data_IF_877859354480
#
_entry.id   IF_877859354480
#
_cell.length_a   1.000
_cell.length_b   1.000
_cell.length_c   1.000
_cell.angle_alpha   90.00
_cell.angle_beta   90.00
_cell.angle_gamma   90.00
#
_symmetry.space_group_name_H-M   'P 1'
#
loop_
_entity.id
_entity.type
_entity.pdbx_description
1 polymer ?
#
# COMPACT_ATOMS: atom_id res chain seq x y z
N UNK A 1 -8.13 -31.51 13.97
CA UNK A 1 -7.64 -29.97 13.51
C UNK A 1 -6.43 -30.09 13.11
N UNK A 2 -5.47 -30.03 14.19
CA UNK A 2 -3.75 -30.28 14.15
C UNK A 2 -2.72 -30.95 12.99
N UNK A 3 -3.60 -32.24 12.68
CA UNK A 3 -3.04 -33.05 11.48
C UNK A 3 -3.63 -32.08 10.16
N UNK A 4 -4.57 -31.99 10.28
CA UNK A 4 -5.04 -31.56 9.12
C UNK A 4 -4.54 -29.69 8.60
N UNK A 5 -4.26 -29.34 9.88
CA UNK A 5 -3.17 -28.06 9.87
C UNK A 5 -1.93 -28.29 8.67
N UNK A 6 -1.31 -29.14 10.04
CA UNK A 6 0.09 -30.55 9.26
C UNK A 6 -0.23 -30.01 8.00
N UNK A 7 -0.98 -31.31 7.38
CA UNK A 7 -1.06 -31.80 5.96
C UNK A 7 -1.46 -30.67 5.14
N UNK A 8 -1.92 -29.45 5.63
CA UNK A 8 -1.90 -28.39 4.75
C UNK A 8 -0.81 -27.77 4.37
N UNK A 9 0.17 -27.20 5.16
CA UNK A 9 1.54 -26.70 5.72
C UNK A 9 2.64 -27.30 4.93
N UNK A 10 2.36 -28.82 4.68
CA UNK A 10 3.02 -29.58 4.26
C UNK A 10 2.60 -29.54 2.87
N UNK A 11 1.33 -29.97 2.38
CA UNK A 11 1.08 -29.52 0.80
C UNK A 11 1.33 -27.85 0.14
N UNK A 12 1.51 -27.06 0.77
CA UNK A 12 1.58 -25.13 0.43
C UNK A 12 3.53 -25.95 0.08
N UNK A 13 4.61 -26.19 1.19
CA UNK A 13 5.46 -26.14 1.50
C UNK A 13 6.39 -27.14 0.10
N UNK A 14 5.48 -28.27 0.02
CA UNK A 14 5.52 -28.97 -1.21
C UNK A 14 5.38 -28.19 -2.72
N UNK A 15 4.40 -27.58 -2.71
CA UNK A 15 4.08 -26.61 -4.07
C UNK A 15 5.17 -25.80 -4.31
N UNK A 16 5.42 -25.70 -5.83
CA UNK A 16 6.46 -24.84 -6.59
C UNK A 16 5.97 -23.84 -6.99
N UNK A 17 4.86 -23.94 -6.49
CA UNK A 17 4.63 -21.96 -6.79
C UNK A 17 4.50 -21.31 -4.99
N UNK A 18 4.50 -21.70 -4.16
CA UNK A 18 5.05 -21.18 -3.43
C UNK A 18 6.18 -20.51 -2.85
N UNK A 19 6.82 -21.50 -3.22
CA UNK A 19 8.58 -20.96 -3.39
C UNK A 19 8.21 -20.11 -4.90
N UNK A 20 8.24 -20.11 -6.39
CA UNK A 20 8.29 -19.15 -6.77
C UNK A 20 7.13 -17.65 -6.27
N UNK A 21 6.23 -17.80 -5.55
CA UNK A 21 5.48 -16.35 -4.81
C UNK A 21 6.37 -15.95 -4.23
N UNK A 22 7.37 -16.48 -3.40
CA UNK A 22 8.02 -16.26 -2.24
C UNK A 22 8.98 -15.16 -2.96
N UNK A 23 10.21 -15.94 -4.13
CA UNK A 23 11.02 -15.45 -4.59
C UNK A 23 10.29 -13.86 -5.31
N UNK A 24 9.31 -13.88 -5.94
CA UNK A 24 8.83 -13.10 -6.67
C UNK A 24 8.21 -11.73 -5.80
N UNK A 25 7.66 -12.13 -4.44
CA UNK A 25 7.66 -11.08 -3.63
C UNK A 25 8.95 -10.54 -3.16
N UNK A 26 9.90 -10.96 -2.65
CA UNK A 26 11.31 -10.89 -2.04
C UNK A 26 11.66 -9.85 -3.31
N UNK A 27 11.90 -9.81 -4.40
CA UNK A 27 12.19 -9.63 -5.33
C UNK A 27 11.73 -8.09 -5.72
N UNK A 28 10.43 -7.85 -5.86
CA UNK A 28 9.58 -6.57 -6.18
C UNK A 28 9.66 -6.05 -4.66
N UNK A 29 9.69 -6.42 -3.84
CA UNK A 29 9.94 -5.73 -2.52
C UNK A 29 10.62 -5.27 -2.03
N UNK A 30 12.20 -5.66 -2.14
CA UNK A 30 13.55 -5.41 -2.28
C UNK A 30 13.72 -4.35 -3.50
N UNK A 31 12.94 -4.15 -4.62
CA UNK A 31 13.18 -3.03 -5.85
C UNK A 31 12.22 -2.33 -5.03
N UNK A 32 11.09 -2.08 -4.94
CA UNK A 32 10.31 -1.03 -4.53
C UNK A 32 10.83 -0.50 -2.87
N UNK A 33 11.53 -1.03 -2.14
CA UNK A 33 12.00 -0.54 -0.42
C UNK A 33 13.53 -0.23 -0.63
N UNK A 34 14.42 -0.85 -1.71
CA UNK A 34 15.84 -0.38 -1.70
C UNK A 34 16.05 1.10 -1.74
N UNK A 35 15.23 2.16 -2.59
CA UNK A 35 15.70 3.53 -2.19
C UNK A 35 15.04 4.21 -1.11
N UNK A 36 14.39 3.66 -0.07
CA UNK A 36 14.30 4.14 1.08
C UNK A 36 15.00 3.28 2.19
N UNK A 37 16.15 2.41 2.06
CA UNK A 37 16.90 1.65 2.47
C UNK A 37 17.84 2.41 2.38
N UNK A 38 18.09 3.37 1.54
CA UNK A 38 19.46 3.87 1.08
C UNK A 38 19.18 5.37 1.71
N UNK A 39 17.81 6.34 2.56
CA UNK A 39 18.05 7.82 2.98
C UNK A 39 19.16 7.37 4.04
N UNK A 40 19.75 8.53 4.00
CA UNK A 40 21.28 8.81 4.40
C UNK A 40 21.02 10.50 5.08
N UNK A 41 21.66 11.06 6.07
CA UNK A 41 21.95 12.33 5.77
C UNK A 41 23.18 12.80 5.15
N UNK A 42 22.81 13.88 4.13
CA UNK A 42 23.92 14.54 3.42
C UNK A 42 24.73 14.89 3.92
N UNK A 43 25.86 15.12 3.35
CA UNK A 43 27.05 15.35 3.73
C UNK A 43 27.38 16.42 3.00
N UNK A 44 28.66 17.88 3.24
CA UNK A 44 28.51 19.00 2.93
C UNK A 44 29.02 19.15 1.63
N UNK A 45 28.26 19.92 0.80
CA UNK A 45 28.38 19.67 -0.91
C UNK A 45 27.73 18.36 -1.56
N UNK A 46 27.29 17.72 -0.90
CA UNK A 46 26.43 16.38 -1.60
C UNK A 46 24.88 17.03 -2.40
N UNK A 47 24.76 16.72 -3.07
CA UNK A 47 23.63 17.31 -3.79
C UNK A 47 22.88 15.93 -4.52
N UNK A 48 21.35 16.26 -4.29
CA UNK A 48 20.37 15.05 -4.67
C UNK A 48 20.59 15.13 -6.95
N UNK A 49 20.52 13.83 -7.40
CA UNK A 49 20.37 14.09 -8.36
C UNK A 49 19.22 15.00 -8.95
N UNK A 50 19.21 15.25 -10.51
CA UNK A 50 18.26 16.01 -11.01
C UNK A 50 17.32 15.02 -11.84
N UNK A 51 15.92 15.14 -11.43
CA UNK A 51 14.80 15.13 -11.92
C UNK A 51 14.14 15.46 -12.84
N UNK A 52 13.88 15.19 -14.46
CA UNK A 52 12.83 15.44 -14.96
C UNK A 52 11.19 15.61 -14.57
N UNK A 53 10.84 17.03 -15.03
CA UNK A 53 9.91 17.98 -14.89
C UNK A 53 9.03 16.74 -14.37
N UNK A 54 8.35 15.83 -15.07
CA UNK A 54 7.30 14.91 -15.05
C UNK A 54 7.55 13.86 -14.18
N UNK A 55 8.59 13.79 -13.46
CA UNK A 55 8.60 12.64 -12.10
C UNK A 55 8.88 13.66 -10.63
N UNK A 56 9.07 14.99 -11.32
CA UNK A 56 8.95 16.03 -9.44
C UNK A 56 7.48 15.87 -9.15
N UNK A 57 6.65 15.30 -9.66
CA UNK A 57 5.33 15.19 -8.98
C UNK A 57 5.20 13.93 -8.34
N UNK A 58 6.07 13.07 -8.50
CA UNK A 58 6.61 11.92 -7.63
C UNK A 58 7.83 12.13 -6.46
N UNK A 59 8.42 13.14 -6.54
CA UNK A 59 9.59 13.16 -5.79
C UNK A 59 9.77 12.71 -4.75
N UNK A 60 10.16 11.69 -3.68
CA UNK A 60 10.30 11.69 -2.49
C UNK A 60 11.43 12.18 -1.55
N UNK A 61 11.81 11.96 -0.42
CA UNK A 61 12.93 12.39 -0.38
C UNK A 61 13.91 11.23 -0.05
N UNK A 62 14.10 10.02 -1.14
CA UNK A 62 14.44 9.77 -1.48
C UNK A 62 15.20 10.22 -2.90
N UNK A 63 14.90 11.03 -3.34
CA UNK A 63 15.06 11.99 -4.64
C UNK A 63 15.42 13.10 -4.15
N UNK A 64 16.05 13.63 -2.78
CA UNK A 64 16.40 14.83 -2.23
C UNK A 64 15.07 15.95 -2.13
N UNK A 65 13.97 15.69 -2.03
CA UNK A 65 13.04 16.65 -2.24
C UNK A 65 12.39 16.67 -0.88
N UNK A 66 11.60 17.89 -0.44
CA UNK A 66 11.86 18.18 0.90
C UNK A 66 9.98 19.30 1.04
N UNK A 67 9.38 19.18 2.00
CA UNK A 67 8.20 20.08 1.77
C UNK A 67 7.98 21.76 1.61
N UNK A 68 7.68 21.90 0.66
CA UNK A 68 7.88 23.60 0.83
C UNK A 68 6.57 24.41 2.14
N UNK A 69 7.38 25.22 2.25
CA UNK A 69 6.06 26.10 3.15
C UNK A 69 5.45 26.53 2.39
N UNK A 70 3.98 26.79 3.16
CA UNK A 70 3.09 27.13 2.11
C UNK A 70 3.05 28.81 1.71
N UNK A 71 3.52 29.56 2.54
CA UNK A 71 3.67 30.70 1.95
C UNK A 71 5.00 31.17 0.77
N UNK A 72 5.83 30.06 0.33
CA UNK A 72 6.92 29.79 -0.81
C UNK A 72 5.92 28.91 -2.09
N UNK A 73 4.96 27.92 -1.77
CA UNK A 73 4.45 27.23 -2.90
C UNK A 73 4.14 28.09 -3.72
N UNK A 74 3.33 28.90 -3.61
CA UNK A 74 2.75 29.92 -5.10
C UNK A 74 4.33 30.36 -5.99
N UNK A 75 4.95 30.65 -5.00
CA UNK A 75 6.10 31.33 -5.50
C UNK A 75 6.68 30.68 -6.59
N UNK A 76 7.19 29.22 -5.76
CA UNK A 76 7.64 27.92 -7.04
C UNK A 76 6.32 27.84 -8.34
N UNK A 77 5.09 27.96 -7.92
CA UNK A 77 4.43 27.48 -8.81
C UNK A 77 4.54 28.79 -10.34
N UNK A 78 4.95 29.57 -9.62
CA UNK A 78 4.74 30.79 -10.94
C UNK A 78 6.08 30.39 -11.50
N UNK A 79 6.92 30.51 -10.77
CA UNK A 79 8.19 30.05 -11.16
C UNK A 79 8.43 29.01 -12.51
N UNK A 80 7.76 27.83 -12.20
CA UNK A 80 7.85 26.89 -13.00
C UNK A 80 6.36 27.64 -14.43
N UNK A 81 5.35 27.97 -14.10
CA UNK A 81 4.85 28.75 -14.45
C UNK A 81 5.18 29.74 -15.81
N UNK A 82 6.10 30.54 -15.17
CA UNK A 82 7.35 31.40 -16.05
C UNK A 82 7.83 30.65 -17.46
N UNK A 83 8.12 29.29 -16.79
CA UNK A 83 9.19 28.71 -17.57
C UNK A 83 8.80 28.09 -18.91
N UNK A 84 7.23 27.37 -18.18
CA UNK A 84 6.44 27.00 -19.32
C UNK A 84 5.80 27.93 -20.59
N UNK A 85 5.37 28.98 -19.86
CA UNK A 85 5.07 30.24 -20.42
C UNK A 85 5.87 30.76 -21.51
N UNK A 86 7.13 31.32 -20.70
CA UNK A 86 8.40 31.12 -21.68
C UNK A 86 8.54 30.55 -23.04
N UNK A 87 8.56 29.04 -22.89
CA UNK A 87 8.50 28.08 -23.74
C UNK A 87 7.44 27.85 -25.04
N UNK A 88 6.40 28.14 -24.03
CA UNK A 88 5.01 27.85 -25.08
C UNK A 88 4.69 28.58 -25.80
N UNK A 89 4.48 29.93 -25.09
CA UNK A 89 4.15 30.99 -25.54
C UNK A 89 5.01 32.06 -26.24
N UNK A 90 6.04 32.05 -26.83
CA UNK A 90 7.06 32.70 -27.14
C UNK A 90 6.96 33.78 -27.09
N UNK A 91 6.91 34.07 -25.42
CA UNK A 91 7.47 35.62 -24.71
C UNK A 91 8.53 35.02 -23.92
N UNK A 92 9.53 35.72 -23.42
CA UNK A 92 10.33 35.97 -22.46
C UNK A 92 9.76 35.62 -21.27
N UNK A 93 10.80 35.41 -20.67
CA UNK A 93 10.64 34.88 -19.10
C UNK A 93 10.74 36.53 -18.54
N UNK A 94 11.00 37.13 -18.52
CA UNK A 94 10.86 38.52 -17.65
C UNK A 94 9.46 39.09 -18.36
N UNK A 95 8.75 38.93 -19.11
CA UNK A 95 7.34 39.33 -19.92
C UNK A 95 6.52 38.14 -18.87
N UNK A 96 6.91 36.66 -19.12
CA UNK A 96 5.77 35.73 -18.52
C UNK A 96 5.80 36.24 -16.85
N UNK A 97 7.00 36.75 -16.32
CA UNK A 97 7.16 37.12 -14.81
C UNK A 97 6.23 38.51 -14.54
N UNK A 98 6.59 38.84 -15.22
CA UNK A 98 5.28 40.65 -14.99
C UNK A 98 3.94 40.42 -15.00
N UNK A 99 3.56 39.23 -15.81
CA UNK A 99 2.51 38.82 -16.29
C UNK A 99 1.59 38.43 -14.58
N UNK A 100 2.65 37.17 -13.98
CA UNK A 100 2.54 36.49 -12.59
C UNK A 100 2.35 37.53 -11.66
N UNK A 101 3.61 38.24 -11.71
CA UNK A 101 3.49 39.12 -10.54
C UNK A 101 2.39 40.27 -10.59
N UNK A 102 1.71 40.84 -11.76
CA UNK A 102 0.95 41.23 -11.57
C UNK A 102 0.00 40.54 -11.21
N UNK A 103 -0.91 39.70 -11.43
CA UNK A 103 -1.71 38.43 -10.77
C UNK A 103 -1.28 38.55 -9.23
N UNK A 104 -0.12 38.07 -8.90
CA UNK A 104 -0.15 38.34 -7.19
C UNK A 104 0.04 39.88 -6.36
N UNK A 105 0.34 40.85 -7.22
CA UNK A 105 -0.10 41.82 -6.59
C UNK A 105 -1.66 42.39 -6.45
N UNK A 106 -2.37 41.53 -7.52
CA UNK A 106 -3.74 41.57 -7.61
C UNK A 106 -4.45 41.18 -6.08
N UNK A 107 -3.60 40.06 -5.65
CA UNK A 107 -4.07 39.51 -4.67
C UNK A 107 -5.00 38.37 -5.39
N UNK A 108 -4.99 37.94 -6.04
CA UNK A 108 -5.65 36.76 -6.92
C UNK A 108 -5.32 35.19 -6.49
N UNK A 109 -6.57 34.87 -6.35
CA UNK A 109 -6.56 33.21 -5.57
C UNK A 109 -5.67 32.48 -7.18
N UNK A 110 -5.25 31.15 -6.44
CA UNK A 110 -5.22 30.17 -7.70
C UNK A 110 -6.37 29.90 -8.84
N UNK A 111 -7.18 30.01 -8.18
CA UNK A 111 -8.94 29.58 -9.21
C UNK A 111 -8.93 30.86 -9.97
N UNK A 112 -8.70 32.00 -9.79
CA UNK A 112 -8.52 33.07 -10.74
C UNK A 112 -7.08 33.11 -11.42
N UNK A 113 -6.26 32.73 -10.94
CA UNK A 113 -5.12 32.78 -11.74
C UNK A 113 -5.13 31.65 -12.88
N UNK A 114 -5.67 30.36 -12.39
CA UNK A 114 -5.85 29.36 -13.73
C UNK A 114 -6.92 30.16 -14.53
N UNK A 115 -7.90 31.02 -14.15
CA UNK A 115 -9.08 31.03 -15.33
C UNK A 115 -8.04 32.29 -16.12
N UNK A 116 -7.38 32.98 -15.67
CA UNK A 116 -6.86 34.18 -16.37
C UNK A 116 -5.45 33.82 -17.41
N UNK A 117 -5.24 33.18 -16.89
CA UNK A 117 -4.07 32.36 -17.34
C UNK A 117 -4.71 31.69 -18.62
N UNK A 118 -5.64 30.87 -18.57
CA UNK A 118 -6.11 29.90 -19.64
C UNK A 118 -7.44 31.30 -20.54
N UNK A 119 -7.65 32.42 -20.24
CA UNK A 119 -8.54 32.62 -20.94
C UNK A 119 -7.87 33.95 -21.53
N UNK A 120 -6.65 34.60 -20.81
CA UNK A 120 -6.05 36.17 -21.45
C UNK A 120 -4.97 35.58 -22.20
N UNK A 121 -4.57 34.21 -21.99
CA UNK A 121 -3.14 33.64 -22.57
C UNK A 121 -3.04 32.37 -23.17
N UNK A 122 -4.31 32.31 -23.01
CA UNK A 122 -4.59 30.61 -24.03
C UNK A 122 -3.01 29.74 -23.43
N UNK A 123 -2.90 29.51 -22.15
CA UNK A 123 -2.20 29.37 -21.51
C UNK A 123 -3.01 27.30 -20.81
N UNK A 124 -2.98 26.82 -21.64
CA UNK A 124 -3.95 25.48 -21.79
C UNK A 124 -2.97 24.62 -22.56
N UNK A 125 -1.44 25.10 -21.81
CA UNK A 125 -0.45 24.04 -22.67
C UNK A 125 -0.54 22.53 -21.42
N UNK A 126 0.73 21.66 -21.21
CA UNK A 126 0.99 20.53 -20.82
C UNK A 126 0.31 20.71 -19.54
N UNK A 127 0.28 21.80 -18.33
CA UNK A 127 -0.37 21.72 -17.42
C UNK A 127 -0.83 23.02 -16.70
N UNK A 128 -1.76 23.13 -16.10
CA UNK A 128 -2.17 24.83 -15.17
C UNK A 128 -1.34 25.09 -14.17
N UNK A 129 -1.91 26.38 -13.68
CA UNK A 129 -1.04 26.49 -12.47
C UNK A 129 -1.41 25.72 -11.20
N UNK A 130 -2.76 25.35 -11.21
CA UNK A 130 -3.11 24.15 -10.43
C UNK A 130 -1.82 23.16 -10.14
N UNK A 131 -1.24 22.41 -11.02
CA UNK A 131 -0.80 21.19 -11.21
C UNK A 131 0.48 21.93 -10.57
N UNK A 132 1.28 23.00 -11.11
CA UNK A 132 2.17 23.44 -10.73
C UNK A 132 2.35 23.53 -9.64
N UNK A 133 1.18 24.61 -8.92
CA UNK A 133 1.11 24.61 -7.33
C UNK A 133 0.99 23.43 -6.39
N UNK A 134 0.45 22.40 -6.99
CA UNK A 134 0.23 20.77 -6.91
C UNK A 134 1.42 20.21 -6.64
N UNK A 135 2.24 20.20 -7.46
CA UNK A 135 3.72 19.53 -7.43
C UNK A 135 4.84 20.37 -6.84
N UNK A 136 4.36 21.75 -6.66
CA UNK A 136 5.54 22.24 -5.69
C UNK A 136 5.13 22.39 -4.22
N UNK A 137 4.50 21.35 -4.14
CA UNK A 137 4.18 20.76 -2.32
C UNK A 137 5.31 20.09 -1.58
N UNK A 138 6.24 20.04 -2.78
CA UNK A 138 7.70 19.83 -2.24
C UNK A 138 8.92 20.20 -3.46
N UNK A 139 9.92 20.59 -3.22
CA UNK A 139 10.88 21.35 -3.63
C UNK A 139 12.20 20.76 -3.64
N UNK A 140 13.22 20.56 -4.19
CA UNK A 140 14.75 19.92 -4.17
C UNK A 140 15.02 20.68 -3.24
N UNK A 141 15.53 20.02 -1.93
CA UNK A 141 15.81 20.79 -1.01
C UNK A 141 17.81 20.68 -1.41
N UNK A 142 18.31 21.55 -0.31
CA UNK A 142 19.50 21.89 -0.23
C UNK A 142 20.03 20.53 0.87
N UNK A 143 21.56 20.82 1.44
CA UNK A 143 22.09 19.08 2.20
C UNK A 143 21.54 19.23 3.20
N UNK A 144 21.49 20.97 3.71
CA UNK A 144 20.80 21.58 5.13
C UNK A 144 19.02 21.26 5.33
N UNK A 145 18.49 21.54 4.74
CA UNK A 145 17.37 21.29 4.16
C UNK A 145 16.96 19.93 4.15
N UNK A 146 17.33 19.27 3.77
CA UNK A 146 16.95 17.67 3.92
C UNK A 146 17.40 16.87 4.91
N UNK A 147 18.62 17.18 5.99
CA UNK A 147 18.98 16.86 7.06
C UNK A 147 18.14 17.12 8.38
N UNK A 148 17.68 18.76 8.00
CA UNK A 148 16.54 19.53 9.18
C UNK A 148 15.17 18.60 8.89
N UNK A 149 15.20 18.21 7.59
CA UNK A 149 13.79 17.20 7.43
C UNK A 149 13.43 15.96 7.65
N UNK A 150 15.17 15.68 7.47
CA UNK A 150 15.19 14.09 8.24
C UNK A 150 15.09 13.84 10.03
N UNK A 151 15.95 15.07 10.96
CA UNK A 151 15.98 15.10 12.07
C UNK A 151 14.32 15.75 12.66
N UNK A 152 13.49 16.30 11.97
CA UNK A 152 12.32 16.73 12.43
C UNK A 152 11.67 16.03 12.28
N UNK A 153 11.76 15.00 10.86
CA UNK A 153 10.68 13.78 10.69
C UNK A 153 11.04 12.86 11.75
N UNK A 154 12.43 12.13 11.95
CA UNK A 154 13.07 11.11 12.82
C UNK A 154 12.30 11.79 14.05
N UNK A 155 12.22 12.81 14.62
CA UNK A 155 12.11 13.26 16.32
C UNK A 155 10.41 13.12 16.44
N UNK A 156 9.38 12.93 15.28
CA UNK A 156 8.30 12.63 15.66
C UNK A 156 8.02 11.06 15.73
N UNK A 157 8.55 10.09 14.55
CA UNK A 157 8.26 8.85 14.56
C UNK A 157 9.76 8.43 14.20
N UNK A 158 9.97 6.84 14.82
CA UNK A 158 11.13 6.15 14.65
C UNK A 158 11.12 5.78 12.51
N UNK A 159 12.35 5.95 12.43
CA UNK A 159 12.46 5.47 10.73
C UNK A 159 11.61 3.83 10.35
N UNK A 160 11.86 3.05 11.38
CA UNK A 160 10.95 1.81 11.62
C UNK A 160 9.48 1.89 11.14
N UNK A 161 8.92 3.00 12.13
CA UNK A 161 7.62 3.47 11.83
C UNK A 161 6.84 3.57 10.23
N UNK A 162 8.01 4.44 9.61
CA UNK A 162 7.49 5.17 8.60
C UNK A 162 8.01 4.01 7.16
N UNK A 163 9.41 2.93 7.48
CA UNK A 163 9.26 1.76 6.34
C UNK A 163 8.60 0.82 6.98
N UNK A 164 8.08 0.38 7.99
CA UNK A 164 7.11 -0.42 8.56
C UNK A 164 5.42 -0.04 7.37
N UNK A 165 5.30 0.80 7.51
CA UNK A 165 4.02 1.29 6.64
C UNK A 165 4.00 1.62 5.19
N UNK A 166 5.55 2.01 4.55
CA UNK A 166 5.42 1.75 3.07
C UNK A 166 5.73 0.04 2.71
N UNK A 167 6.48 -0.93 4.02
CA UNK A 167 6.57 -2.51 3.85
C UNK A 167 4.96 -2.64 3.90
N UNK A 168 4.46 -2.52 4.85
CA UNK A 168 2.75 -3.05 4.89
C UNK A 168 2.24 -2.82 3.62
N UNK A 169 2.10 -1.32 3.04
CA UNK A 169 0.83 -1.60 2.22
C UNK A 169 1.31 -2.38 0.75
N UNK A 170 2.98 -2.64 0.51
CA UNK A 170 3.18 -3.06 -0.81
C UNK A 170 3.11 -4.50 -0.69
N UNK A 171 3.36 -5.14 0.97
CA UNK A 171 3.68 -6.44 0.88
C UNK A 171 1.94 -6.95 1.09
N UNK A 172 1.30 -6.07 1.74
CA UNK A 172 -0.03 -7.04 2.03
C UNK A 172 -0.90 -6.83 0.60
N UNK A 173 -0.29 -6.18 -0.16
CA UNK A 173 -0.53 -5.99 -1.97
C UNK A 173 -0.35 -7.17 -2.31
N UNK A 174 1.19 -7.76 -2.21
CA UNK A 174 1.53 -8.81 -2.67
C UNK A 174 0.98 -9.79 -1.89
N UNK A 175 0.61 -10.18 -1.26
CA UNK A 175 0.42 -11.65 -0.06
C UNK A 175 -0.98 -11.49 -0.28
N UNK A 176 -1.98 -10.34 -0.54
CA UNK A 176 -3.25 -10.85 -0.74
C UNK A 176 -3.38 -11.33 -2.56
N UNK A 177 -2.59 -10.49 -3.27
CA UNK A 177 -2.66 -11.40 -4.71
C UNK A 177 -2.17 -13.26 -4.42
N UNK A 178 -0.94 -12.89 -4.00
CA UNK A 178 -0.40 -14.38 -3.69
C UNK A 178 -1.31 -15.55 -2.75
N UNK A 179 -1.99 -14.89 -2.17
CA UNK A 179 -2.83 -15.72 -1.31
C UNK A 179 -4.03 -15.65 -2.00
N UNK A 180 -4.61 -15.32 -2.78
CA UNK A 180 -5.70 -14.91 -4.11
C UNK A 180 -5.25 -16.39 -4.78
N UNK A 181 -4.06 -16.74 -5.25
CA UNK A 181 -3.51 -17.83 -6.29
C UNK A 181 -3.38 -18.97 -5.13
N UNK A 182 -2.78 -18.84 -4.15
CA UNK A 182 -2.52 -20.25 -3.70
C UNK A 182 -3.14 -20.89 -2.90
N UNK A 183 -4.31 -20.09 -2.50
CA UNK A 183 -5.51 -20.47 -1.59
C UNK A 183 -6.58 -21.40 -2.26
N UNK A 184 -6.53 -21.16 -3.83
CA UNK A 184 -7.36 -21.88 -4.82
C UNK A 184 -6.65 -23.41 -4.68
N UNK A 185 -5.72 -23.72 -4.24
CA UNK A 185 -4.68 -24.78 -4.07
C UNK A 185 -5.38 -25.62 -2.62
N UNK A 186 -6.08 -24.82 -2.04
CA UNK A 186 -6.55 -25.12 -0.29
C UNK A 186 -7.68 -26.32 -0.61
N UNK A 187 -8.61 -26.31 -1.42
CA UNK A 187 -9.63 -27.26 -1.68
C UNK A 187 -9.60 -27.88 -3.05
N UNK A 188 -8.75 -27.65 -3.66
CA UNK A 188 -8.78 -28.26 -5.14
C UNK A 188 -8.66 -29.80 -5.29
N UNK A 189 -8.02 -30.21 -4.30
CA UNK A 189 -7.46 -31.62 -3.95
C UNK A 189 -9.08 -32.12 -3.33
N UNK A 190 -9.78 -31.57 -2.37
CA UNK A 190 -10.83 -32.35 -2.08
C UNK A 190 -11.69 -31.74 -2.51
N UNK A 191 -12.09 -31.24 -3.42
CA UNK A 191 -13.18 -30.88 -4.46
C UNK A 191 -13.26 -31.86 -5.48
N UNK A 192 -12.42 -32.42 -5.37
CA UNK A 192 -12.61 -33.67 -6.51
C UNK A 192 -13.76 -34.98 -5.77
N UNK A 193 -14.75 -34.80 -6.55
CA UNK A 193 -16.25 -35.97 -6.49
C UNK A 193 -15.87 -37.30 -5.50
N UNK A 194 -15.11 -37.59 -5.36
CA UNK A 194 -14.58 -39.22 -5.19
C UNK A 194 -13.70 -39.15 -3.60
N UNK A 195 -12.99 -37.66 -3.44
CA UNK A 195 -12.57 -37.40 -2.37
C UNK A 195 -13.76 -36.79 -1.41
N UNK A 196 -14.06 -35.59 -2.05
CA UNK A 196 -15.49 -34.92 -1.18
C UNK A 196 -16.11 -36.21 -0.57
N UNK A 197 -16.69 -36.83 -1.10
CA UNK A 197 -17.80 -37.75 -0.88
C UNK A 197 -17.33 -38.44 0.86
N UNK A 198 -16.18 -38.99 0.82
CA UNK A 198 -15.09 -40.00 1.34
C UNK A 198 -14.95 -39.34 2.63
N UNK A 199 -14.46 -37.92 2.27
CA UNK A 199 -14.63 -36.82 3.74
C UNK A 199 -15.92 -36.88 4.35
N UNK A 200 -17.22 -36.94 3.70
CA UNK A 200 -17.47 -36.68 4.97
C UNK A 200 -18.32 -38.67 5.82
N UNK A 201 -17.97 -39.30 4.75
CA UNK A 201 -17.69 -40.61 5.90
C UNK A 201 -16.87 -40.88 6.78
N UNK A 202 -15.93 -39.99 7.24
CA UNK A 202 -14.64 -39.71 8.17
C UNK A 202 -15.04 -39.12 9.49
N UNK A 203 -14.46 -39.85 10.60
CA UNK A 203 -15.13 -39.61 11.74
C UNK A 203 -14.17 -38.15 12.11
N UNK A 204 -14.39 -37.02 11.58
CA UNK A 204 -13.52 -35.97 12.08
C UNK A 204 -14.59 -34.98 11.49
N UNK A 205 -15.20 -33.95 12.85
CA UNK A 205 -16.24 -33.57 13.13
C UNK A 205 -15.96 -32.04 11.96
N UNK A 206 -17.16 -31.54 11.98
CA UNK A 206 -17.38 -30.27 10.73
C UNK A 206 -16.30 -29.42 11.10
N UNK A 207 -16.44 -29.06 12.37
CA UNK A 207 -15.80 -27.88 13.13
C UNK A 207 -14.09 -27.98 12.54
N UNK A 208 -13.26 -29.32 13.26
CA UNK A 208 -12.39 -29.55 12.85
C UNK A 208 -11.70 -29.55 12.12
N UNK A 209 -12.42 -30.14 10.63
CA UNK A 209 -12.51 -30.13 9.61
C UNK A 209 -12.49 -28.74 8.24
N UNK A 210 -13.66 -27.95 9.24
CA UNK A 210 -13.41 -26.55 8.23
C UNK A 210 -12.50 -25.62 8.81
N UNK A 211 -12.20 -25.34 10.01
CA UNK A 211 -11.05 -24.63 10.54
C UNK A 211 -9.86 -24.88 10.41
N UNK A 212 -9.51 -26.12 10.05
CA UNK A 212 -8.51 -26.94 10.35
C UNK A 212 -7.81 -26.59 8.59
N UNK A 213 -9.01 -26.49 7.74
CA UNK A 213 -8.40 -25.60 6.64
C UNK A 213 -8.30 -24.62 6.46
N UNK A 214 -9.35 -23.18 6.79
CA UNK A 214 -9.05 -22.28 6.89
C UNK A 214 -7.71 -21.97 7.25
N UNK A 215 -7.45 -22.60 8.82
CA UNK A 215 -6.13 -22.29 9.52
C UNK A 215 -5.12 -22.92 8.77
N UNK A 216 -5.06 -24.01 8.55
CA UNK A 216 -4.00 -24.23 7.33
C UNK A 216 -3.55 -23.45 6.28
N UNK A 217 -4.64 -23.09 5.42
CA UNK A 217 -4.14 -21.84 4.63
C UNK A 217 -3.68 -20.78 4.84
N UNK A 218 -4.36 -20.19 6.13
CA UNK A 218 -4.18 -18.77 6.74
C UNK A 218 -2.10 -18.92 7.30
N UNK A 219 -1.92 -20.06 8.46
CA UNK A 219 -1.24 -20.13 8.56
C UNK A 219 0.03 -20.59 7.69
N UNK A 220 -0.45 -20.49 6.51
CA UNK A 220 0.50 -20.90 5.18
C UNK A 220 1.45 -19.74 4.68
N UNK A 221 0.13 -18.72 4.86
CA UNK A 221 0.41 -17.29 4.42
C UNK A 221 0.92 -16.33 5.45
N UNK A 222 0.61 -16.60 6.60
CA UNK A 222 1.35 -15.89 7.61
C UNK A 222 3.27 -16.55 7.84
N UNK A 223 3.49 -17.39 7.05
CA UNK A 223 4.68 -18.00 7.33
C UNK A 223 5.63 -16.88 6.10
N UNK A 224 4.84 -16.84 4.84
CA UNK A 224 5.70 -16.01 3.91
C UNK A 224 5.60 -14.56 4.64
N UNK A 225 4.84 -14.13 5.32
CA UNK A 225 4.55 -12.96 5.92
C UNK A 225 5.61 -13.15 6.80
N UNK A 226 6.02 -13.83 7.78
CA UNK A 226 6.68 -13.72 8.77
C UNK A 226 8.06 -13.93 8.32
N UNK A 227 8.01 -14.29 7.43
CA UNK A 227 9.62 -14.45 6.74
C UNK A 227 9.87 -13.07 5.90
N UNK A 228 8.95 -12.28 5.36
CA UNK A 228 9.16 -11.12 4.73
C UNK A 228 9.34 -10.04 5.74
N UNK A 229 8.23 -10.16 6.63
CA UNK A 229 8.85 -9.11 7.89
C UNK A 229 9.90 -8.98 8.77
N UNK A 230 10.55 -10.54 9.11
CA UNK A 230 11.86 -10.41 9.45
C UNK A 230 12.91 -10.44 8.62
N UNK A 231 13.13 -10.35 7.46
CA UNK A 231 14.16 -10.05 6.03
C UNK A 231 14.03 -8.60 6.31
N UNK A 232 12.55 -7.44 5.69
CA UNK A 232 12.43 -6.27 5.50
C UNK A 232 12.94 -5.58 6.48
N UNK A 233 12.00 -5.73 7.78
CA UNK A 233 12.18 -5.51 9.15
C UNK A 233 13.61 -5.61 10.20
N UNK A 234 14.35 -6.53 9.60
CA UNK A 234 16.27 -6.60 9.61
C UNK A 234 16.94 -5.75 9.48
N UNK A 235 16.32 -5.59 7.41
CA UNK A 235 17.09 -4.66 6.78
C UNK A 235 16.70 -2.95 7.40
N UNK A 236 15.44 -2.56 7.53
CA UNK A 236 15.16 -1.64 8.19
C UNK A 236 16.31 -0.92 9.76
N UNK A 237 16.28 -2.33 10.22
CA UNK A 237 16.89 -2.07 11.68
C UNK A 237 18.86 -1.47 11.23
N UNK A 238 19.02 -2.41 10.42
CA UNK A 238 20.53 -2.31 9.75
C UNK A 238 20.90 -1.01 9.32
N UNK A 239 19.68 -0.85 7.90
CA UNK A 239 20.12 0.91 7.25
C UNK A 239 20.02 2.12 8.08
N UNK A 240 18.85 1.62 9.48
CA UNK A 240 18.69 2.88 10.31
C UNK A 240 19.54 3.08 11.45
N UNK A 241 20.24 2.12 11.73
CA UNK A 241 21.07 1.56 12.84
C UNK A 241 22.55 2.36 11.94
N UNK A 242 23.28 1.78 10.64
CA UNK A 242 24.07 2.48 9.79
C UNK A 242 23.83 4.05 9.69
N UNK A 243 22.60 4.75 9.56
CA UNK A 243 22.76 6.10 9.39
C UNK A 243 22.45 6.98 10.29
N UNK A 244 22.19 6.19 11.95
CA UNK A 244 22.13 6.92 12.98
C UNK A 244 20.77 7.66 13.51
N UNK A 245 19.57 6.61 12.50
CA UNK A 245 18.59 6.76 12.88
C UNK A 245 17.67 5.96 13.56
N UNK A 246 16.15 6.38 14.36
CA UNK A 246 15.71 5.76 15.84
C UNK A 246 15.01 4.72 14.97
N UNK A 247 15.24 3.46 15.78
CA UNK A 247 14.41 2.34 14.73
C UNK A 247 14.32 1.85 15.94
N UNK A 248 13.15 0.89 16.03
CA UNK A 248 12.22 0.09 16.80
C UNK A 248 11.82 -1.45 15.95
N UNK A 249 12.35 -2.62 15.58
CA UNK A 249 11.73 -3.30 15.06
C UNK A 249 9.79 -3.89 15.83
N UNK A 250 9.69 -4.17 16.97
CA UNK A 250 8.68 -3.91 17.43
C UNK A 250 7.41 -2.83 17.10
N UNK A 251 7.86 -1.89 16.53
CA UNK A 251 7.16 -1.45 15.87
C UNK A 251 6.70 -1.33 14.46
N UNK A 252 8.21 -1.58 13.76
CA UNK A 252 7.54 -2.18 12.16
C UNK A 252 6.68 -3.72 11.96
N UNK A 253 7.23 -5.05 13.01
CA UNK A 253 6.21 -5.92 13.15
C UNK A 253 4.97 -5.65 13.46
N UNK A 254 4.46 -4.77 14.36
CA UNK A 254 3.35 -4.05 14.86
C UNK A 254 2.48 -3.23 13.70
N UNK A 255 3.29 -2.82 13.06
CA UNK A 255 2.52 -2.53 11.43
C UNK A 255 2.32 -3.84 10.72
N UNK A 256 2.95 -4.66 10.52
CA UNK A 256 2.94 -5.56 9.67
C UNK A 256 1.74 -6.77 10.16
N UNK A 257 1.76 -6.39 11.43
CA UNK A 257 1.17 -7.58 12.18
C UNK A 257 -0.39 -7.23 12.25
N UNK A 258 -0.77 -5.93 12.05
CA UNK A 258 -2.19 -5.01 12.39
C UNK A 258 -2.85 -5.30 11.33
N UNK A 259 -2.42 -4.87 10.18
CA UNK A 259 -2.29 -4.32 9.09
C UNK A 259 -2.88 -5.52 7.72
N UNK A 260 -2.00 -6.35 8.08
CA UNK A 260 -1.82 -7.60 6.91
C UNK A 260 -2.71 -8.58 7.61
N UNK A 261 -2.55 -8.84 8.82
CA UNK A 261 -2.99 -10.23 9.48
C UNK A 261 -4.40 -10.76 8.84
N UNK A 262 -5.42 -9.56 9.54
CA UNK A 262 -6.32 -9.88 9.53
C UNK A 262 -6.85 -9.94 8.04
N UNK A 263 -6.73 -9.22 6.98
CA UNK A 263 -6.67 -9.64 5.71
C UNK A 263 -6.62 -10.87 5.28
N UNK A 264 -5.43 -11.35 5.27
CA UNK A 264 -5.14 -12.70 4.83
C UNK A 264 -5.88 -13.53 5.70
N UNK A 265 -6.34 -13.53 6.87
CA UNK A 265 -7.47 -14.53 7.90
C UNK A 265 -8.64 -14.08 6.67
N UNK A 266 -9.02 -13.10 6.72
CA UNK A 266 -10.09 -12.83 5.69
C UNK A 266 -10.25 -13.58 4.31
N UNK A 267 -9.11 -13.26 3.68
CA UNK A 267 -9.20 -13.64 2.51
C UNK A 267 -9.27 -15.32 2.29
N UNK A 268 -8.20 -16.26 2.95
CA UNK A 268 -8.95 -17.40 3.79
C UNK A 268 -10.23 -18.23 4.05
N UNK A 269 -10.79 -17.05 5.01
CA UNK A 269 -12.49 -17.38 5.09
C UNK A 269 -12.98 -17.07 3.80
N UNK A 270 -12.94 -16.48 3.39
CA UNK A 270 -13.71 -16.15 2.07
C UNK A 270 -13.22 -17.22 0.99
N UNK A 271 -12.51 -17.62 1.03
CA UNK A 271 -11.43 -19.14 -0.01
C UNK A 271 -12.59 -20.00 0.41
N UNK A 272 -12.50 -20.24 1.91
CA UNK A 272 -13.14 -21.27 2.61
C UNK A 272 -14.93 -21.70 2.24
N UNK A 273 -15.30 -20.06 2.30
CA UNK A 273 -16.70 -20.14 1.92
C UNK A 273 -17.07 -20.49 0.91
N UNK A 274 -16.67 -19.86 -0.23
CA UNK A 274 -16.60 -20.07 -1.56
C UNK A 274 -16.21 -21.21 -2.12
N UNK A 275 -15.38 -22.15 -1.55
CA UNK A 275 -15.43 -23.42 -2.15
C UNK A 275 -16.25 -24.14 -1.51
N UNK A 276 -17.03 -23.99 -0.47
CA UNK A 276 -18.18 -24.91 0.00
C UNK A 276 -19.46 -24.64 -0.52
N UNK A 277 -19.96 -23.03 -0.78
CA UNK A 277 -20.54 -22.73 -1.59
C UNK A 277 -20.94 -22.91 -2.80
N UNK A 278 -19.98 -23.03 -3.82
CA UNK A 278 -20.16 -23.93 -4.90
C UNK A 278 -19.24 -24.82 -5.64
N UNK A 279 -18.96 -25.82 -4.44
CA UNK A 279 -18.49 -26.68 -4.32
C UNK A 279 -17.25 -26.89 -5.37
N UNK A 280 -16.47 -25.98 -5.40
CA UNK A 280 -15.66 -25.31 -6.22
C UNK A 280 -14.54 -24.10 -5.29
N UNK A 281 -13.38 -24.48 -5.53
CA UNK A 281 -12.59 -22.71 -4.58
C UNK A 281 -12.58 -22.07 -6.15
N UNK A 282 -12.34 -22.92 -7.34
CA UNK A 282 -12.11 -21.74 -8.45
C UNK A 282 -12.65 -20.52 -8.58
N UNK A 283 -14.52 -20.29 -8.21
CA UNK A 283 -15.30 -19.08 -7.82
C UNK A 283 -14.28 -17.68 -7.12
N UNK A 284 -13.47 -18.61 -5.77
CA UNK A 284 -13.18 -17.67 -5.13
C UNK A 284 -12.27 -16.81 -5.34
N UNK A 285 -11.45 -17.26 -6.64
CA UNK A 285 -10.64 -15.89 -7.33
C UNK A 285 -11.21 -15.04 -7.94
N UNK A 286 -12.09 -14.79 -8.69
CA UNK A 286 -12.72 -13.67 -9.10
C UNK A 286 -13.32 -13.03 -8.07
N UNK A 287 -14.09 -13.58 -7.10
CA UNK A 287 -14.51 -12.73 -5.74
C UNK A 287 -13.37 -12.13 -5.13
N UNK A 288 -12.46 -12.82 -4.83
CA UNK A 288 -11.23 -11.66 -4.00
C UNK A 288 -11.18 -10.83 -4.69
N UNK A 289 -10.76 -11.21 -6.58
CA UNK A 289 -10.25 -9.94 -7.49
C UNK A 289 -11.46 -9.09 -6.73
N UNK A 290 -12.31 -9.04 -7.27
CA UNK A 290 -13.48 -8.01 -7.54
C UNK A 290 -13.36 -7.29 -5.66
N UNK A 291 -13.05 -8.27 -4.46
CA UNK A 291 -12.61 -7.33 -3.26
C UNK A 291 -11.39 -6.77 -3.15
N UNK A 292 -10.42 -6.90 -3.61
CA UNK A 292 -9.09 -6.14 -3.69
C UNK A 292 -9.51 -4.76 -4.61
N UNK A 293 -10.57 -4.97 -6.14
CA UNK A 293 -10.56 -3.66 -6.73
C UNK A 293 -11.09 -2.85 -5.59
N UNK A 294 -12.89 -3.65 -5.00
CA UNK A 294 -13.10 -2.49 -3.91
C UNK A 294 -12.66 -1.94 -3.02
N UNK A 295 -11.46 -2.81 -2.34
CA UNK A 295 -10.73 -2.52 -1.41
C UNK A 295 -9.60 -0.88 -1.59
N UNK A 296 -8.83 -0.99 -3.10
CA UNK A 296 -8.06 -0.33 -3.35
C UNK A 296 -8.64 0.66 -4.36
N UNK A 297 -10.14 0.87 -4.44
CA UNK A 297 -10.44 2.12 -5.07
C UNK A 297 -10.42 3.41 -4.32
N UNK A 298 -9.63 4.43 -4.89
CA UNK A 298 -9.99 5.72 -4.32
C UNK A 298 -11.75 6.38 -4.28
N UNK A 299 -11.54 7.59 -3.55
CA UNK A 299 -13.13 8.04 -3.51
C UNK A 299 -12.91 9.52 -3.40
N UNK A 300 -14.01 10.49 -3.48
CA UNK A 300 -13.92 12.10 -2.92
C UNK A 300 -14.05 12.02 -1.52
N UNK A 301 -12.93 12.73 -1.18
CA UNK A 301 -13.21 13.05 0.69
C UNK A 301 -13.96 13.74 0.95
N UNK A 302 -14.45 14.48 2.11
CA UNK A 302 -15.28 15.53 2.70
C UNK A 302 -14.97 17.00 1.82
N UNK A 303 -13.56 16.74 1.97
CA UNK A 303 -13.05 18.44 1.29
C UNK A 303 -13.01 18.09 -0.24
N UNK A 304 -13.86 17.44 -0.89
CA UNK A 304 -13.44 17.31 -2.14
C UNK A 304 -12.59 16.51 -3.14
N UNK A 305 -11.47 16.37 -2.41
CA UNK A 305 -10.04 15.71 -2.87
C UNK A 305 -10.46 14.43 -3.64
N UNK A 306 -10.18 14.04 -4.54
CA UNK A 306 -9.88 12.13 -5.07
C UNK A 306 -8.71 11.67 -4.52
N UNK A 307 -9.14 11.02 -3.72
CA UNK A 307 -7.91 10.49 -2.79
C UNK A 307 -8.39 8.63 -2.21
N UNK A 308 -6.87 7.88 -1.52
CA UNK A 308 -7.63 7.14 -1.04
C UNK A 308 -8.29 7.08 0.14
N UNK A 309 -9.39 6.48 0.36
CA UNK A 309 -10.29 6.65 1.70
C UNK A 309 -10.89 5.40 2.21
N UNK A 310 -10.14 5.37 3.34
CA UNK A 310 -10.13 3.36 3.71
C UNK A 310 -11.78 3.16 3.63
N UNK A 311 -12.33 1.85 2.89
CA UNK A 311 -13.20 1.76 2.81
C UNK A 311 -14.18 0.52 3.98
N UNK A 312 -15.17 0.49 4.52
CA UNK A 312 -15.52 -0.66 5.23
C UNK A 312 -15.65 -2.01 4.56
N UNK A 313 -14.70 -2.93 5.10
CA UNK A 313 -14.54 -4.21 5.44
C UNK A 313 -13.59 -4.26 4.00
N UNK A 314 -12.31 -3.16 3.72
CA UNK A 314 -11.24 -3.42 2.71
C UNK A 314 -10.39 -4.14 3.04
N UNK A 315 -9.85 -5.24 2.11
CA UNK A 315 -8.98 -6.48 2.65
C UNK A 315 -7.44 -5.63 1.99
N UNK A 316 -7.04 -4.49 1.81
CA UNK A 316 -6.08 -4.07 1.28
C UNK A 316 -6.26 -2.53 2.30
N UNK A 317 -4.68 -2.03 2.86
CA UNK A 317 -4.62 -0.94 3.49
C UNK A 317 -3.26 -0.62 2.88
N UNK A 318 -3.72 0.88 1.95
CA UNK A 318 -2.66 1.80 1.77
C UNK A 318 -2.67 2.82 2.78
N UNK A 319 -1.42 3.37 2.68
CA UNK A 319 -0.76 4.68 3.33
C UNK A 319 -0.05 5.42 2.56
N UNK A 320 -1.15 6.40 2.24
CA UNK A 320 -1.20 7.72 1.23
C UNK A 320 -0.01 8.42 2.13
N UNK A 321 0.55 9.31 1.34
CA UNK A 321 1.45 10.21 1.33
C UNK A 321 2.96 10.14 0.71
N UNK A 322 4.00 10.66 1.22
CA UNK A 322 5.48 10.84 0.95
C UNK A 322 6.48 9.82 2.07
N UNK A 323 7.25 9.42 1.75
CA UNK A 323 8.01 8.56 3.01
C UNK A 323 7.38 9.20 4.49
N UNK A 324 7.62 10.13 4.70
CA UNK A 324 7.67 10.57 6.05
C UNK A 324 6.19 11.18 6.43
N UNK A 325 5.64 11.59 5.30
CA UNK A 325 4.47 12.09 5.06
C UNK A 325 2.96 11.28 5.35
N UNK A 326 3.44 9.63 5.15
CA UNK A 326 2.34 8.73 5.77
C UNK A 326 1.69 8.94 6.31
N UNK A 327 0.26 8.80 6.06
CA UNK A 327 -1.20 8.74 6.83
C UNK A 327 -1.63 7.12 7.23
N UNK A 328 -1.90 7.18 8.42
CA UNK A 328 -2.84 5.89 8.92
C UNK A 328 -4.23 6.39 8.24
N UNK A 329 -5.37 5.62 7.00
CA UNK A 329 -6.04 5.50 6.69
C UNK A 329 -6.96 5.75 8.04
N UNK A 330 -8.21 6.58 8.05
CA UNK A 330 -9.16 6.93 9.03
C UNK A 330 -10.13 5.23 9.62
N UNK A 331 -9.96 5.40 10.88
CA UNK A 331 -10.95 3.80 10.93
C UNK A 331 -10.24 2.60 10.62
N UNK A 332 -9.05 2.47 10.56
CA UNK A 332 -8.66 1.27 9.81
C UNK A 332 -8.43 0.56 10.72
N UNK A 333 -8.08 0.45 12.24
CA UNK A 333 -8.11 -0.72 13.21
C UNK A 333 -9.60 -0.99 13.97
N UNK A 334 -10.65 -0.31 13.25
CA UNK A 334 -12.20 -0.59 13.43
C UNK A 334 -12.28 -1.40 12.35
N UNK A 335 -11.69 -1.19 10.91
CA UNK A 335 -11.55 -2.25 9.95
C UNK A 335 -11.52 -3.44 10.23
N UNK A 336 -9.94 -3.16 10.59
CA UNK A 336 -9.58 -4.83 10.99
C UNK A 336 -9.85 -5.52 12.00
N UNK A 337 -10.85 -4.45 12.87
CA UNK A 337 -11.13 -5.39 13.73
C UNK A 337 -13.05 -6.21 13.05
N UNK A 338 -13.54 -5.57 12.04
CA UNK A 338 -14.46 -5.73 11.53
C UNK A 338 -13.98 -7.18 10.41
N UNK A 339 -13.00 -7.27 9.82
CA UNK A 339 -12.67 -7.85 9.32
C UNK A 339 -12.57 -9.21 10.38
N UNK A 340 -11.81 -9.64 10.97
CA UNK A 340 -11.90 -10.64 12.37
C UNK A 340 -13.31 -11.04 12.91
N UNK A 341 -13.74 -10.32 13.49
CA UNK A 341 -15.64 -10.68 12.95
C UNK A 341 -16.19 -11.23 12.34
N UNK A 342 -15.89 -10.17 10.94
CA UNK A 342 -16.66 -11.04 9.54
C UNK A 342 -16.21 -12.54 9.57
N UNK A 343 -14.57 -12.46 9.16
CA UNK A 343 -13.82 -14.35 9.49
C UNK A 343 -14.29 -15.33 10.41
N UNK A 344 -14.82 -14.78 11.72
CA UNK A 344 -15.33 -15.66 12.77
C UNK A 344 -16.84 -16.00 11.82
N UNK A 345 -17.84 -14.84 11.56
CA UNK A 345 -18.93 -15.28 11.34
C UNK A 345 -19.18 -16.42 9.98
N UNK A 346 -18.02 -15.83 8.92
CA UNK A 346 -18.09 -16.77 7.53
C UNK A 346 -17.62 -18.32 8.31
N UNK A 347 -16.44 -18.55 8.95
CA UNK A 347 -15.93 -19.46 8.92
C UNK A 347 -17.95 -20.76 10.33
N UNK A 348 -18.66 -19.75 10.91
CA UNK A 348 -19.68 -20.10 11.24
C UNK A 348 -20.57 -20.99 9.93
N UNK A 349 -20.62 -20.42 9.71
CA UNK A 349 -21.58 -20.18 8.45
C UNK A 349 -21.03 -21.42 7.34
N UNK A 350 -19.65 -21.62 7.19
CA UNK A 350 -19.08 -22.20 6.37
C UNK A 350 -19.36 -24.26 7.25
N UNK A 351 -18.75 -23.76 8.46
CA UNK A 351 -19.38 -25.22 9.16
C UNK A 351 -20.92 -25.60 9.11
N UNK A 352 -21.90 -24.52 8.99
CA UNK A 352 -23.21 -24.97 8.76
C UNK A 352 -23.50 -25.40 7.52
N UNK A 353 -22.65 -25.04 6.91
CA UNK A 353 -23.47 -25.10 5.23
C UNK A 353 -22.60 -26.36 5.15
N UNK A 354 -21.26 -27.16 5.56
CA UNK A 354 -20.87 -27.99 5.92
C UNK A 354 -21.67 -29.44 6.57
N UNK A 355 -22.26 -29.19 7.51
CA UNK A 355 -22.92 -29.94 8.47
C UNK A 355 -24.69 -30.47 7.59
N UNK A 356 -24.85 -29.42 7.35
CA UNK A 356 -26.05 -29.80 6.37
C UNK A 356 -25.79 -30.68 4.80
N UNK A 357 -24.73 -30.90 4.92
CA UNK A 357 -23.82 -31.62 3.44
C UNK A 357 -24.16 -32.93 3.56
N UNK A 358 -23.60 -33.17 5.05
CA UNK A 358 -23.49 -34.69 5.20
C UNK A 358 -24.74 -35.34 4.93
N UNK A 359 -24.48 -36.21 3.37
CA UNK A 359 -25.43 -37.34 3.12
C UNK A 359 -24.44 -38.33 3.94
N UNK A 360 -25.42 -39.24 4.67
CA UNK A 360 -25.60 -40.51 5.86
C UNK A 360 -25.78 -41.40 4.90
#
# INVERSE_FOLDING_TARGET
>A
MKAIIRRELKNYLKNPFFWIGLFFIVFQMYQILSPYLHIHYYQQGEAAEELAEENIGDADITDGYVPTDEGKRMELACELVKRDMAQELNMTEEEAGEILAKMRREDMSLEEMEIRLAEDYNFYTKYGIRYYYDISEFHKGSAGEINDYLDRSLSEHSYSYYLGRKFTDFCGLFLGFTAMLLLAFLFIRDTKRDTWELLHTKPVSASAYICGKAMGGFLAMVLLWGFLTLLFGGMCEYAGIQNGFPVSFPVFFAAAAVYILPNLLMIACVYTAAALVFKNPLPAVPVLFLYMIYSNMGSRGPDGNYGYFGRPLAIMVRFPGKFFETEQPPLVLLNQTFLICASVLLLILSISIWKRRRIY
#
